data_IF_187963653534
#
_entry.id   IF_187963653534
#
_cell.length_a   1.000
_cell.length_b   1.000
_cell.length_c   1.000
_cell.angle_alpha   90.00
_cell.angle_beta   90.00
_cell.angle_gamma   90.00
#
_symmetry.space_group_name_H-M   'P 1'
#
loop_
_entity.id
_entity.type
_entity.pdbx_description
1 polymer ?
#
# COMPACT_ATOMS: atom_id res chain seq x y z
N UNK A 1 9.95 -10.19 11.58
CA UNK A 1 8.62 -11.12 11.20
C UNK A 1 7.89 -10.52 10.09
N UNK A 2 7.24 -11.13 9.39
CA UNK A 2 6.85 -10.52 8.04
C UNK A 2 5.45 -11.23 7.83
N UNK A 3 4.49 -10.45 8.92
CA UNK A 3 2.80 -10.90 8.44
C UNK A 3 2.20 -9.99 7.36
N UNK A 4 1.70 -10.47 7.10
CA UNK A 4 0.49 -9.93 6.04
C UNK A 4 -0.39 -9.48 6.82
N UNK A 5 -0.92 -9.98 7.60
CA UNK A 5 -1.83 -8.90 8.48
C UNK A 5 -1.42 -8.79 9.72
N UNK A 6 -1.90 -8.11 10.46
CA UNK A 6 -1.55 -7.28 11.71
C UNK A 6 -1.93 -8.22 12.84
N UNK A 7 -0.71 -8.48 13.85
CA UNK A 7 -1.62 -9.67 14.88
C UNK A 7 -2.33 -8.84 15.83
N UNK A 8 -3.03 -8.75 16.35
CA UNK A 8 -4.18 -8.52 17.37
C UNK A 8 -3.68 -8.51 18.87
N UNK A 9 -4.36 -7.62 19.58
CA UNK A 9 -3.53 -6.95 20.75
C UNK A 9 -2.32 -5.75 20.24
N UNK A 10 -2.42 -4.76 19.32
CA UNK A 10 -1.60 -3.99 19.14
C UNK A 10 -2.24 -2.93 18.58
N UNK A 11 -3.36 -2.51 19.26
CA UNK A 11 -4.18 -1.27 19.21
C UNK A 11 -3.58 -0.26 19.08
N UNK A 12 -4.20 1.02 17.81
CA UNK A 12 -3.19 2.04 17.76
C UNK A 12 -4.23 3.50 17.49
N UNK A 13 -3.99 4.30 17.97
CA UNK A 13 -4.68 5.66 17.78
C UNK A 13 -4.48 6.52 16.86
N UNK A 14 -3.65 5.55 15.93
CA UNK A 14 -3.59 6.59 14.23
C UNK A 14 -3.20 4.99 13.31
N UNK A 15 -4.36 5.37 12.45
CA UNK A 15 -4.40 4.14 11.29
C UNK A 15 -3.46 4.12 10.15
N UNK A 16 -2.27 3.59 9.89
CA UNK A 16 -1.62 3.73 8.59
C UNK A 16 -2.36 3.28 7.25
N UNK A 17 -1.74 3.70 5.96
CA UNK A 17 -1.89 3.05 5.28
C UNK A 17 -0.29 2.57 4.57
N UNK A 18 -0.44 2.18 4.08
CA UNK A 18 1.30 1.45 3.53
C UNK A 18 1.35 0.78 2.53
N UNK A 19 2.41 0.88 1.55
CA UNK A 19 2.69 -0.43 0.09
C UNK A 19 3.79 -0.48 0.33
N UNK A 20 4.07 -1.82 0.33
CA UNK A 20 5.42 -2.60 0.72
C UNK A 20 5.46 -3.33 -0.79
N UNK A 21 6.67 -2.79 -1.39
CA UNK A 21 7.27 -3.98 -2.62
C UNK A 21 8.26 -4.54 -2.17
N UNK A 22 8.75 -5.86 -2.57
CA UNK A 22 9.53 -6.39 -2.41
C UNK A 22 9.53 -8.02 -2.87
N UNK A 23 10.73 -8.50 -3.28
CA UNK A 23 11.75 -7.79 -3.96
C UNK A 23 11.73 -6.81 -4.76
N UNK A 24 13.10 -5.63 -5.17
CA UNK A 24 13.09 -4.91 -6.40
C UNK A 24 14.15 -4.93 -6.68
N UNK A 25 14.15 -5.35 -7.93
CA UNK A 25 15.69 -5.41 -8.32
C UNK A 25 16.69 -3.84 -8.43
N UNK A 26 17.58 -3.60 -8.23
CA UNK A 26 18.37 -2.18 -8.31
C UNK A 26 17.87 -1.61 -9.63
N UNK A 27 18.16 -2.04 -10.64
CA UNK A 27 17.85 -1.64 -12.36
C UNK A 27 16.41 -0.78 -12.39
N UNK A 28 15.52 -1.80 -11.28
CA UNK A 28 14.25 -1.36 -11.84
C UNK A 28 13.39 -0.23 -10.68
N UNK A 29 14.54 0.11 -10.18
CA UNK A 29 14.25 1.03 -8.73
C UNK A 29 13.25 1.81 -8.84
N UNK A 30 13.66 3.18 -9.88
CA UNK A 30 12.90 4.40 -10.59
C UNK A 30 11.85 3.98 -10.78
N UNK A 31 11.53 2.95 -12.06
CA UNK A 31 10.99 2.89 -12.29
C UNK A 31 9.47 2.33 -10.90
N UNK A 32 9.79 1.34 -10.73
CA UNK A 32 8.90 0.67 -9.22
C UNK A 32 8.53 2.02 -8.39
N UNK A 33 9.08 2.96 -8.52
CA UNK A 33 8.54 4.28 -7.57
C UNK A 33 7.54 4.84 -8.74
N UNK A 34 8.02 5.17 -9.57
CA UNK A 34 7.25 5.91 -10.31
C UNK A 34 5.51 4.99 -10.57
N UNK A 35 5.93 3.50 -11.05
CA UNK A 35 4.45 2.65 -11.10
C UNK A 35 3.86 2.87 -9.88
N UNK A 36 4.35 2.51 -8.65
CA UNK A 36 4.05 2.94 -7.17
C UNK A 36 2.65 4.70 -7.22
N UNK A 37 3.52 5.30 -7.79
CA UNK A 37 3.12 6.94 -7.86
C UNK A 37 1.70 6.82 -8.56
N UNK A 38 2.16 6.27 -10.03
CA UNK A 38 0.84 6.01 -11.44
C UNK A 38 -0.38 5.42 -10.57
N UNK A 39 0.01 4.02 -10.16
CA UNK A 39 -1.37 3.60 -9.81
C UNK A 39 -1.55 4.17 -8.60
N UNK A 40 -0.94 4.68 -7.61
CA UNK A 40 -1.64 4.88 -5.92
C UNK A 40 -2.62 6.22 -6.90
N UNK A 41 -2.25 7.17 -7.50
CA UNK A 41 -3.18 8.25 -8.26
C UNK A 41 -3.95 7.97 -9.34
N UNK A 42 -4.26 6.70 -9.81
CA UNK A 42 -5.08 6.03 -10.29
C UNK A 42 -6.15 5.66 -9.41
N UNK A 43 -5.38 4.81 -8.54
CA UNK A 43 -6.74 4.37 -7.50
C UNK A 43 -7.24 5.58 -6.69
N UNK A 44 -6.12 6.55 -6.45
CA UNK A 44 -6.95 8.36 -5.06
C UNK A 44 -8.00 8.32 -6.31
N UNK A 45 -7.72 8.70 -8.12
CA UNK A 45 -8.66 9.81 -8.66
C UNK A 45 -9.59 8.39 -8.87
N UNK A 46 -10.14 7.29 -9.46
CA UNK A 46 -10.80 6.25 -10.00
C UNK A 46 -11.84 5.35 -9.01
N UNK A 47 -10.88 5.47 -7.55
CA UNK A 47 -11.52 4.30 -6.72
C UNK A 47 -11.42 2.98 -7.36
N UNK A 48 -12.42 1.93 -6.79
CA UNK A 48 -12.26 1.12 -6.81
C UNK A 48 -13.60 0.58 -8.43
N UNK A 49 -13.50 -0.67 -8.87
CA UNK A 49 -14.86 -1.00 -10.16
C UNK A 49 -15.71 -1.87 -9.01
N UNK A 50 -16.72 -1.73 -9.62
CA UNK A 50 -17.93 -2.55 -8.67
C UNK A 50 -17.19 -4.24 -8.34
N UNK A 51 -16.93 -4.85 -9.29
CA UNK A 51 -16.20 -6.31 -9.16
C UNK A 51 -15.41 -6.58 -8.64
N UNK A 52 -14.16 -5.89 -8.55
CA UNK A 52 -12.90 -5.92 -7.42
C UNK A 52 -13.63 -5.15 -6.20
N UNK A 53 -14.58 -4.71 -6.07
CA UNK A 53 -15.69 -4.19 -4.71
C UNK A 53 -15.97 -5.87 -4.05
N UNK A 54 -17.04 -6.11 -4.76
CA UNK A 54 -17.92 -7.15 -4.60
C UNK A 54 -16.83 -8.68 -4.25
N UNK A 55 -15.92 -9.08 -5.21
CA UNK A 55 -14.50 -9.59 -4.75
C UNK A 55 -13.98 -9.13 -4.05
N UNK A 56 -13.83 -8.64 -3.67
CA UNK A 56 -12.81 -7.98 -1.79
C UNK A 56 -13.33 -8.67 -1.11
N UNK A 57 -15.12 -8.14 -0.84
CA UNK A 57 -16.06 -7.87 0.45
C UNK A 57 -16.30 -8.90 0.80
N UNK A 58 -16.51 -10.19 -0.68
CA UNK A 58 -16.77 -11.59 -0.14
C UNK A 58 -15.65 -12.33 0.57
N UNK A 59 -14.17 -12.05 -0.11
CA UNK A 59 -13.13 -12.48 0.46
C UNK A 59 -13.13 -12.07 1.44
N UNK A 60 -12.91 -10.99 2.53
CA UNK A 60 -12.81 -10.32 3.91
C UNK A 60 -14.06 -10.40 4.67
N UNK A 61 -15.43 -11.17 4.28
CA UNK A 61 -16.54 -11.86 5.23
C UNK A 61 -16.56 -13.24 4.94
N UNK A 62 -15.54 -13.61 4.22
CA UNK A 62 -15.07 -15.16 4.85
C UNK A 62 -13.62 -15.20 5.77
N UNK A 63 -13.02 -14.66 5.36
CA UNK A 63 -11.39 -14.30 5.95
C UNK A 63 -11.54 -13.92 7.34
N UNK A 64 -12.28 -13.04 7.91
CA UNK A 64 -12.74 -12.54 9.15
C UNK A 64 -12.60 -13.94 10.42
N UNK A 65 -13.51 -14.84 10.26
CA UNK A 65 -13.54 -16.21 10.68
C UNK A 65 -11.76 -17.13 10.74
N UNK A 66 -11.20 -17.01 9.82
CA UNK A 66 -9.57 -17.37 9.71
C UNK A 66 -8.57 -16.31 10.49
N UNK A 67 -8.85 -15.38 10.72
CA UNK A 67 -8.35 -14.02 11.77
C UNK A 67 -8.81 -14.46 13.18
N UNK A 68 -9.50 -15.06 13.58
CA UNK A 68 -10.48 -15.16 14.66
C UNK A 68 -10.41 -16.84 15.00
N UNK A 69 -9.28 -17.78 14.51
CA UNK A 69 -9.57 -19.60 14.61
C UNK A 69 -8.88 -20.14 15.74
N UNK A 70 -7.97 -19.30 16.31
CA UNK A 70 -7.30 -19.66 17.58
C UNK A 70 -8.31 -18.82 18.44
N UNK A 71 -7.81 -19.19 20.01
CA UNK A 71 -8.19 -18.48 20.98
C UNK A 71 -7.23 -17.47 21.48
N UNK A 72 -5.73 -17.47 21.02
CA UNK A 72 -5.16 -16.21 21.67
C UNK A 72 -5.51 -15.64 20.47
N UNK A 73 -5.86 -15.62 19.49
CA UNK A 73 -6.52 -14.50 17.98
C UNK A 73 -7.58 -13.84 18.56
N UNK A 74 -8.67 -14.92 18.93
CA UNK A 74 -9.91 -14.44 19.57
C UNK A 74 -9.67 -13.34 20.78
N UNK A 75 -9.19 -14.16 21.87
CA UNK A 75 -8.49 -13.08 22.76
C UNK A 75 -8.33 -11.82 22.39
N UNK A 76 -6.96 -11.80 21.71
CA UNK A 76 -6.46 -10.31 21.44
C UNK A 76 -7.35 -9.71 20.49
N UNK A 77 -8.42 -9.92 19.49
CA UNK A 77 -9.22 -9.12 18.74
C UNK A 77 -10.76 -8.59 19.92
N UNK A 78 -10.62 -9.25 20.97
CA UNK A 78 -11.44 -8.67 22.15
C UNK A 78 -10.89 -8.06 22.88
N UNK A 79 -9.58 -7.96 22.91
CA UNK A 79 -8.91 -6.94 23.68
C UNK A 79 -8.90 -5.55 22.94
N UNK A 80 -8.24 -5.40 21.54
CA UNK A 80 -8.94 -4.66 20.69
C UNK A 80 -10.13 -3.83 20.61
N UNK A 81 -11.14 -4.81 20.57
CA UNK A 81 -12.70 -4.48 20.13
C UNK A 81 -12.77 -3.35 21.41
N UNK A 82 -12.58 -4.03 22.95
CA UNK A 82 -12.69 -3.23 24.03
C UNK A 82 -11.80 -1.55 23.82
N UNK A 83 -10.73 -1.69 23.28
CA UNK A 83 -9.98 -0.75 23.39
C UNK A 83 -10.75 0.72 22.01
N UNK A 84 -10.98 -0.33 21.11
CA UNK A 84 -11.92 0.72 19.99
C UNK A 84 -13.33 0.75 19.80
N UNK A 85 -14.15 0.39 21.17
CA UNK A 85 -14.92 0.33 21.90
C UNK A 85 -16.18 -0.09 20.68
N UNK A 86 -15.71 -1.47 19.97
CA UNK A 86 -16.64 -2.09 19.16
C UNK A 86 -17.05 -3.65 20.51
N UNK A 87 -18.50 -4.24 19.22
CA UNK A 87 -18.61 -5.06 20.19
C UNK A 87 -17.88 -6.38 19.87
N UNK A 88 -18.11 -7.53 19.46
CA UNK A 88 -17.62 -8.92 18.87
C UNK A 88 -16.61 -8.71 17.89
N UNK A 89 -15.67 -8.59 17.70
CA UNK A 89 -14.96 -8.25 16.43
C UNK A 89 -15.67 -9.04 15.12
N UNK A 90 -16.03 -10.28 15.24
CA UNK A 90 -15.89 -11.13 14.26
C UNK A 90 -17.67 -10.67 13.63
N UNK A 91 -18.76 -10.95 14.65
CA UNK A 91 -20.16 -10.52 14.59
C UNK A 91 -19.92 -8.45 13.79
N UNK A 92 -19.36 -8.22 14.64
CA UNK A 92 -19.11 -6.13 14.35
C UNK A 92 -18.37 -6.26 12.55
N UNK A 93 -17.20 -7.10 12.32
CA UNK A 93 -16.99 -7.05 10.84
C UNK A 93 -17.99 -7.12 9.71
N UNK A 94 -18.52 -8.84 10.07
CA UNK A 94 -19.51 -9.00 9.49
C UNK A 94 -20.97 -8.32 9.29
N UNK A 95 -21.28 -7.54 10.12
CA UNK A 95 -22.60 -6.56 9.74
C UNK A 95 -22.14 -5.17 9.12
N UNK A 96 -20.89 -5.02 9.63
CA UNK A 96 -20.29 -3.39 8.68
C UNK A 96 -19.82 -3.97 7.12
N UNK A 97 -19.54 -5.51 7.00
CA UNK A 97 -18.94 -5.78 5.83
C UNK A 97 -20.76 -5.75 5.01
N UNK A 98 -21.55 -6.43 5.35
CA UNK A 98 -23.04 -7.02 4.84
C UNK A 98 -23.58 -5.20 4.17
N UNK A 99 -23.31 -4.52 5.18
CA UNK A 99 -23.90 -2.94 4.73
C UNK A 99 -23.12 -2.10 3.78
N UNK A 100 -21.66 -2.51 3.71
CA UNK A 100 -20.52 -1.60 3.27
C UNK A 100 -21.03 -1.62 1.60
N UNK A 101 -20.74 0.03 1.14
CA UNK A 101 -21.12 -0.23 -0.44
C UNK A 101 -20.16 0.56 -0.83
N UNK A 102 -19.87 0.09 -2.80
CA UNK A 102 -18.70 0.81 -2.94
C UNK A 102 -18.54 2.30 -3.14
N UNK A 103 -19.71 3.12 -2.74
CA UNK A 103 -19.57 4.19 -2.73
C UNK A 103 -19.07 4.76 -1.61
N UNK A 104 -18.87 4.24 -0.37
CA UNK A 104 -18.47 4.33 0.49
C UNK A 104 -17.16 4.05 0.84
N UNK A 105 -16.53 2.66 0.19
CA UNK A 105 -15.22 2.92 -0.08
C UNK A 105 -14.78 3.98 -0.85
N UNK A 106 -15.18 3.89 -1.98
CA UNK A 106 -14.75 5.15 -3.14
C UNK A 106 -14.58 6.61 -2.61
N UNK A 107 -15.69 6.86 -1.37
CA UNK A 107 -15.19 8.01 -0.65
C UNK A 107 -14.18 7.93 0.33
N UNK A 108 -13.93 7.00 1.19
CA UNK A 108 -13.13 6.69 1.97
C UNK A 108 -11.59 6.76 1.24
N UNK A 109 -11.51 6.35 -0.01
CA UNK A 109 -10.13 6.28 -0.97
C UNK A 109 -9.72 7.92 -1.00
N UNK A 110 -10.95 8.85 -1.74
CA UNK A 110 -10.97 10.16 -2.06
C UNK A 110 -10.35 11.07 -0.89
N UNK A 111 -11.18 10.65 -0.12
CA UNK A 111 -10.93 11.66 1.53
C UNK A 111 -9.40 11.16 2.25
N UNK A 112 -9.10 9.87 2.45
CA UNK A 112 -7.67 9.43 3.06
C UNK A 112 -6.72 9.17 2.22
N UNK A 113 -6.97 8.59 1.43
CA UNK A 113 -5.64 8.72 0.33
C UNK A 113 -5.37 9.22 -0.97
N UNK A 114 -6.15 10.40 -1.30
CA UNK A 114 -6.28 11.71 -2.42
C UNK A 114 -4.85 12.63 -1.38
N UNK A 115 -4.40 12.60 -0.62
CA UNK A 115 -2.97 13.69 -0.18
C UNK A 115 -1.82 13.36 -1.10
N UNK A 116 -1.32 15.11 -1.06
CA UNK A 116 -0.11 14.87 -1.78
C UNK A 116 1.15 14.56 -0.74
N UNK A 117 0.45 13.68 0.50
CA UNK A 117 1.70 13.91 1.82
C UNK A 117 2.18 12.12 2.10
N UNK A 118 2.74 12.05 0.95
CA UNK A 118 3.12 10.87 0.89
C UNK A 118 4.99 10.47 1.44
N UNK A 119 4.94 9.59 2.49
CA UNK A 119 6.26 9.38 3.01
C UNK A 119 7.38 7.86 2.12
N UNK A 120 8.18 8.43 1.70
CA UNK A 120 8.56 7.16 0.87
C UNK A 120 10.22 6.54 1.27
N UNK A 121 10.29 5.89 1.98
CA UNK A 121 11.64 4.72 2.37
C UNK A 121 11.89 3.91 0.92
N UNK A 122 12.98 3.88 0.60
CA UNK A 122 13.77 2.80 -0.32
C UNK A 122 15.10 2.30 0.15
N UNK A 123 15.09 1.42 0.13
CA UNK A 123 16.42 0.70 0.44
C UNK A 123 17.48 0.36 -0.83
N UNK A 124 18.35 0.96 -0.76
CA UNK A 124 19.09 0.79 -2.20
C UNK A 124 20.80 0.46 -1.76
N UNK A 125 21.61 -0.25 -2.71
CA UNK A 125 22.91 -0.46 -2.37
C UNK A 125 23.71 0.93 -2.90
N UNK A 126 23.00 1.68 -4.29
CA UNK A 126 23.19 2.87 -4.52
C UNK A 126 22.49 3.95 -4.64
N UNK A 127 21.90 4.48 -3.76
CA UNK A 127 21.17 5.70 -3.23
C UNK A 127 21.87 7.10 -3.39
N UNK A 128 23.01 7.19 -4.21
CA UNK A 128 23.45 8.38 -4.72
C UNK A 128 22.86 8.60 -6.32
N UNK A 129 23.29 7.31 -6.94
CA UNK A 129 22.49 7.23 -8.07
C UNK A 129 20.83 7.12 -8.51
N UNK A 130 20.45 6.56 -7.59
CA UNK A 130 19.05 6.84 -7.31
C UNK A 130 18.46 7.86 -7.08
N UNK A 131 19.10 8.75 -5.71
CA UNK A 131 18.69 10.21 -5.91
C UNK A 131 18.77 11.18 -7.32
N UNK A 132 20.07 11.39 -7.51
CA UNK A 132 19.88 11.45 -8.63
C UNK A 132 19.53 11.36 -9.80
N UNK A 133 18.80 9.70 -10.64
CA UNK A 133 17.36 9.74 -11.28
C UNK A 133 16.49 10.83 -10.87
N UNK A 134 15.91 10.22 -9.61
CA UNK A 134 14.94 10.94 -8.74
C UNK A 134 14.23 12.45 -9.05
N UNK A 135 15.48 13.18 -8.73
CA UNK A 135 15.39 14.32 -8.56
C UNK A 135 15.52 15.11 -9.60
N UNK A 136 16.53 14.45 -10.92
CA UNK A 136 16.29 14.88 -12.27
C UNK A 136 15.17 14.24 -12.93
N UNK A 137 14.18 13.60 -12.66
CA UNK A 137 12.99 12.88 -12.96
C UNK A 137 13.63 12.50 -14.51
N UNK A 138 14.77 11.64 -14.20
CA UNK A 138 15.06 10.99 -15.36
C UNK A 138 14.45 9.23 -15.73
N UNK A 139 14.22 9.29 -17.04
CA UNK A 139 13.36 8.27 -17.81
C UNK A 139 13.63 7.00 -17.18
N UNK A 140 12.40 5.92 -16.53
CA UNK A 140 12.83 4.69 -16.05
C UNK A 140 12.62 3.74 -17.21
N UNK A 141 13.79 2.55 -16.77
CA UNK A 141 13.55 1.39 -18.06
C UNK A 141 12.83 0.40 -17.17
N UNK A 142 12.57 -0.88 -17.47
CA UNK A 142 12.38 -2.07 -16.93
C UNK A 142 12.77 -3.14 -17.80
N UNK A 143 12.94 -4.36 -17.04
CA UNK A 143 13.69 -5.26 -17.92
C UNK A 143 12.65 -6.36 -17.17
N UNK A 144 11.79 -7.19 -18.02
CA UNK A 144 10.95 -8.51 -17.79
C UNK A 144 12.07 -10.04 -18.14
N UNK A 145 11.91 -10.56 -17.15
CA UNK A 145 12.56 -11.99 -17.04
C UNK A 145 11.41 -12.97 -18.34
N UNK A 146 10.58 -12.50 -18.60
CA UNK A 146 9.64 -13.07 -19.66
C UNK A 146 8.42 -12.18 -20.37
N UNK A 147 8.03 -12.27 -21.62
CA UNK A 147 7.39 -11.39 -22.26
C UNK A 147 5.92 -11.35 -21.81
N UNK A 148 5.84 -9.78 -21.37
CA UNK A 148 4.41 -8.98 -21.02
C UNK A 148 3.30 -8.81 -22.10
N UNK A 149 1.82 -8.94 -21.48
CA UNK A 149 0.96 -8.98 -22.24
C UNK A 149 0.96 -7.24 -22.81
N UNK A 150 1.00 -6.99 -23.86
CA UNK A 150 0.73 -5.75 -24.73
C UNK A 150 -0.12 -4.66 -24.06
N UNK A 151 -1.17 -4.80 -23.27
CA UNK A 151 -1.55 -3.80 -22.12
C UNK A 151 -1.04 -3.48 -21.05
N UNK A 152 -0.11 -4.06 -20.90
CA UNK A 152 1.14 -3.64 -19.16
C UNK A 152 2.47 -2.98 -20.23
N UNK A 153 2.95 -3.40 -21.25
CA UNK A 153 3.93 -2.31 -22.58
C UNK A 153 3.37 -1.15 -22.70
N UNK A 154 2.21 -0.93 -22.34
CA UNK A 154 1.56 -0.05 -23.73
C UNK A 154 1.35 1.22 -21.81
N UNK A 155 0.83 0.26 -20.79
CA UNK A 155 0.98 1.34 -19.65
C UNK A 155 2.64 1.84 -18.81
N UNK A 156 3.09 1.11 -19.00
CA UNK A 156 4.53 0.82 -18.70
C UNK A 156 5.52 2.18 -19.63
N UNK A 157 4.94 2.34 -21.10
CA UNK A 157 5.50 3.75 -21.86
C UNK A 157 4.74 5.22 -21.01
N UNK A 158 3.38 5.02 -19.63
CA UNK A 158 3.10 5.59 -19.29
C UNK A 158 4.18 5.97 -18.27
N UNK A 159 4.39 5.28 -17.61
CA UNK A 159 5.08 5.07 -16.18
C UNK A 159 6.66 5.40 -16.46
N UNK A 160 7.08 5.44 -17.31
CA UNK A 160 8.75 5.58 -18.03
C UNK A 160 8.55 6.97 -17.27
N UNK A 161 7.87 7.93 -18.14
CA UNK A 161 8.59 9.40 -17.83
C UNK A 161 7.23 10.19 -16.53
N UNK A 162 6.46 9.29 -15.86
CA UNK A 162 5.17 9.52 -14.53
C UNK A 162 6.17 10.25 -13.67
N UNK A 163 5.76 11.52 -13.60
CA UNK A 163 6.07 12.62 -12.67
C UNK A 163 6.73 12.31 -10.82
N UNK A 164 7.64 12.13 -10.69
CA UNK A 164 7.91 12.42 -9.36
C UNK A 164 8.63 13.89 -8.62
N UNK A 165 7.18 14.06 -8.44
CA UNK A 165 7.04 15.51 -7.67
C UNK A 165 7.75 15.88 -6.34
N UNK A 166 9.13 15.82 -6.80
CA UNK A 166 10.06 16.08 -5.55
C UNK A 166 10.96 17.16 -5.86
N UNK A 167 11.71 18.03 -4.74
CA UNK A 167 12.50 18.79 -4.59
C UNK A 167 14.03 17.84 -4.33
N UNK A 168 15.46 18.64 -4.92
CA UNK A 168 16.34 17.99 -3.92
C UNK A 168 16.23 18.06 -2.73
N UNK A 169 15.97 19.07 -2.39
CA UNK A 169 15.93 18.99 -0.62
C UNK A 169 14.56 17.86 0.33
N UNK A 170 13.79 17.59 -0.48
CA UNK A 170 13.23 16.21 -0.29
C UNK A 170 13.52 15.25 0.03
N UNK A 171 14.72 15.30 -0.98
CA UNK A 171 15.30 13.41 -0.60
C UNK A 171 16.37 13.46 0.10
N UNK A 172 16.73 12.71 1.42
CA UNK A 172 17.75 12.76 2.09
C UNK A 172 18.20 11.18 2.15
N UNK A 173 19.17 11.02 2.03
CA UNK A 173 20.04 9.64 1.85
C UNK A 173 20.67 9.62 3.35
N UNK A 174 20.37 8.60 4.14
CA UNK A 174 20.63 8.14 5.28
C UNK A 174 21.59 6.55 5.05
N UNK A 175 22.52 6.31 5.46
CA UNK A 175 23.47 5.64 6.12
C UNK A 175 22.85 4.70 6.78
N UNK A 176 22.69 3.55 6.57
CA UNK A 176 22.06 1.97 7.35
C UNK A 176 22.73 1.99 8.50
N UNK A 177 23.90 2.44 8.86
CA UNK A 177 24.50 2.71 10.31
C UNK A 177 23.94 3.58 11.11
N UNK A 178 23.27 4.39 10.71
CA UNK A 178 22.87 5.87 11.35
C UNK A 178 20.95 5.92 11.45
N UNK A 179 20.49 4.41 11.17
CA UNK A 179 19.13 4.51 11.24
C UNK A 179 18.16 4.38 12.40
N UNK A 180 18.92 3.18 13.24
CA UNK A 180 18.56 3.22 14.92
C UNK A 180 19.46 4.18 15.79
N UNK A 181 20.13 5.11 15.16
CA UNK A 181 20.94 5.95 16.59
C UNK A 181 19.60 6.48 16.85
#
# INVERSE_FOLDING_TARGET
MYQFQPDPNLARTQQIFQIWIRPVQPENANFTLRATLYEYEKLAKNGLDEKTFEETRDFLTKYVNILTQTKDAELGYALDSRFYGIPNYNEYMKAQLAKLTLADVNRAIKTHLASDKMRIVMITKDAAALRDAIVNNRTATIAYAAPKPQEILDEDKIIFTYPIRVKAADVTITPVGRVFE
#
